data_IF_387430664792
#
_entry.id   IF_387430664792
#
_cell.length_a   1.000
_cell.length_b   1.000
_cell.length_c   1.000
_cell.angle_alpha   90.00
_cell.angle_beta   90.00
_cell.angle_gamma   90.00
#
_symmetry.space_group_name_H-M   'P 1'
#
loop_
_entity.id
_entity.type
_entity.pdbx_description
1 polymer ?
#
# COMPACT_ATOMS: atom_id res chain seq x y z
N UNK A 1 6.68 -3.77 -4.20
CA UNK A 1 7.70 -3.90 -3.06
C UNK A 1 7.65 -2.48 -2.61
N UNK A 2 8.02 -2.36 -1.12
CA UNK A 2 8.11 -0.79 -0.93
C UNK A 2 9.60 -0.73 -0.81
N UNK A 3 9.72 0.64 -1.80
CA UNK A 3 10.42 1.37 -2.23
C UNK A 3 10.54 2.11 -1.35
N UNK A 4 12.42 2.44 -0.84
CA UNK A 4 13.01 3.47 -0.10
C UNK A 4 12.00 4.47 -0.33
N UNK A 5 12.14 5.47 -1.62
CA UNK A 5 11.42 6.71 -1.81
C UNK A 5 10.23 6.83 -1.78
N UNK A 6 9.24 5.88 -1.74
CA UNK A 6 7.75 5.53 -1.34
C UNK A 6 8.14 5.73 0.43
N UNK A 7 9.01 5.53 1.36
CA UNK A 7 8.83 5.88 2.78
C UNK A 7 9.14 7.65 3.08
N UNK A 8 10.11 7.66 2.21
CA UNK A 8 10.54 8.65 2.49
C UNK A 8 10.14 9.85 1.64
N UNK A 9 8.90 9.48 1.06
CA UNK A 9 7.63 10.70 0.28
C UNK A 9 6.80 10.19 1.46
N UNK A 10 6.24 9.59 2.40
CA UNK A 10 4.88 9.45 3.02
C UNK A 10 6.05 10.38 4.88
N UNK A 11 7.12 10.02 4.72
CA UNK A 11 8.48 10.83 6.19
C UNK A 11 7.96 12.53 5.70
N UNK A 12 7.83 12.70 4.26
CA UNK A 12 7.88 14.44 3.52
C UNK A 12 6.52 14.46 3.87
N UNK A 13 5.34 13.52 3.86
CA UNK A 13 4.00 14.14 4.10
C UNK A 13 3.59 14.25 5.41
N UNK A 14 4.30 13.38 6.21
CA UNK A 14 4.12 13.58 8.10
C UNK A 14 4.64 15.02 8.20
N UNK A 15 6.24 15.42 7.82
CA UNK A 15 6.56 16.52 7.91
C UNK A 15 5.89 17.65 7.51
N UNK A 16 5.03 17.83 6.50
CA UNK A 16 4.33 18.75 6.16
C UNK A 16 2.95 18.57 7.08
N UNK A 17 2.57 17.51 7.84
CA UNK A 17 1.30 17.62 8.56
C UNK A 17 1.75 18.16 10.24
N UNK A 18 2.80 17.65 10.64
CA UNK A 18 3.52 17.74 11.85
C UNK A 18 4.23 19.39 11.73
N UNK A 19 4.39 19.86 10.57
CA UNK A 19 5.10 21.43 10.43
C UNK A 19 6.24 21.54 11.36
N UNK A 20 6.79 20.78 11.44
CA UNK A 20 8.26 20.84 12.29
C UNK A 20 9.22 19.63 12.33
N UNK A 21 10.73 19.48 12.30
CA UNK A 21 11.09 18.30 12.17
C UNK A 21 11.40 17.86 13.81
N UNK A 22 11.32 18.97 14.71
CA UNK A 22 10.89 18.89 15.91
C UNK A 22 10.16 17.69 16.31
N UNK A 23 8.43 17.98 16.13
CA UNK A 23 7.37 17.36 16.30
C UNK A 23 7.70 15.82 15.96
N UNK A 24 7.90 15.85 14.40
CA UNK A 24 8.68 14.40 14.18
C UNK A 24 9.76 13.78 14.90
N UNK A 25 10.74 14.27 15.92
CA UNK A 25 11.58 13.66 16.42
C UNK A 25 11.43 13.15 17.87
N UNK A 26 10.44 14.41 18.40
CA UNK A 26 9.53 13.79 19.64
C UNK A 26 8.36 12.15 19.44
N UNK A 27 7.60 12.81 18.19
CA UNK A 27 6.92 11.87 17.93
C UNK A 27 7.39 10.50 17.16
N UNK A 28 8.76 10.42 16.96
CA UNK A 28 9.66 9.24 16.74
C UNK A 28 10.51 8.71 18.30
N UNK A 29 10.14 9.49 19.08
CA UNK A 29 11.57 9.39 20.00
C UNK A 29 12.36 9.42 20.08
N UNK A 30 13.34 10.29 18.79
CA UNK A 30 14.51 10.65 18.10
C UNK A 30 14.93 11.54 18.44
N UNK A 31 16.36 12.19 17.60
CA UNK A 31 16.86 13.48 17.85
C UNK A 31 16.35 14.24 16.62
N UNK A 32 16.13 15.22 16.42
CA UNK A 32 16.07 16.13 15.20
C UNK A 32 16.89 15.72 14.08
N UNK A 33 18.54 16.02 14.84
CA UNK A 33 19.28 15.54 13.88
C UNK A 33 19.40 14.16 13.01
N UNK A 34 18.63 13.25 13.80
CA UNK A 34 18.54 11.62 13.08
C UNK A 34 17.48 11.76 11.94
N UNK A 35 16.05 12.80 12.18
CA UNK A 35 15.09 13.17 10.82
C UNK A 35 15.83 13.85 9.87
N UNK A 36 16.46 14.72 10.03
CA UNK A 36 17.42 15.82 9.19
C UNK A 36 18.34 14.67 8.27
N UNK A 37 18.91 13.74 9.17
CA UNK A 37 19.99 12.65 8.45
C UNK A 37 19.22 11.75 7.53
N UNK A 38 17.92 11.27 7.96
CA UNK A 38 17.17 10.72 7.05
C UNK A 38 16.58 11.83 5.71
N UNK A 39 16.13 13.10 6.08
CA UNK A 39 15.68 13.77 4.74
C UNK A 39 16.79 13.92 3.61
N UNK A 40 17.95 14.27 4.37
CA UNK A 40 19.50 14.04 3.70
C UNK A 40 19.93 13.06 3.06
N UNK A 41 19.28 11.62 3.47
CA UNK A 41 20.28 10.86 2.79
C UNK A 41 21.33 9.89 3.62
N UNK A 42 22.15 11.36 4.54
CA UNK A 42 22.87 10.92 5.45
C UNK A 42 22.97 9.17 6.31
N UNK A 43 21.40 9.19 6.54
CA UNK A 43 21.21 8.01 7.15
C UNK A 43 20.07 7.38 5.88
N UNK A 44 20.00 6.54 5.47
CA UNK A 44 19.54 5.26 4.34
C UNK A 44 18.33 5.16 5.52
N UNK A 45 16.91 5.61 4.87
CA UNK A 45 15.98 4.73 5.21
C UNK A 45 15.40 3.12 6.09
N UNK A 46 16.53 2.52 4.78
CA UNK A 46 16.62 0.86 5.17
C UNK A 46 17.17 0.76 6.83
N UNK A 47 17.92 1.48 7.19
CA UNK A 47 18.41 1.64 8.35
C UNK A 47 17.77 1.95 9.84
N UNK A 48 16.29 2.14 9.42
CA UNK A 48 15.36 3.06 10.47
C UNK A 48 15.05 1.85 11.36
N UNK A 49 15.34 2.03 12.72
CA UNK A 49 14.70 1.16 13.67
C UNK A 49 13.36 0.82 13.33
N UNK A 50 12.91 -0.12 13.54
CA UNK A 50 11.48 -0.56 13.41
C UNK A 50 10.09 0.52 14.23
N UNK A 51 10.93 0.17 15.71
CA UNK A 51 10.20 0.83 16.89
C UNK A 51 9.95 2.58 16.26
N UNK A 52 11.40 3.05 15.83
CA UNK A 52 11.07 4.45 14.83
C UNK A 52 9.87 4.37 13.58
N UNK A 53 9.95 3.78 13.07
CA UNK A 53 8.92 3.56 11.70
C UNK A 53 7.78 3.40 12.56
N UNK A 54 7.13 2.46 13.25
CA UNK A 54 5.95 2.23 13.94
C UNK A 54 5.34 3.39 14.28
N UNK A 55 6.87 4.35 15.11
CA UNK A 55 5.89 5.49 15.55
C UNK A 55 5.81 6.85 14.86
N UNK A 56 6.34 6.85 13.36
CA UNK A 56 6.91 7.74 12.57
C UNK A 56 5.01 7.34 11.96
N UNK A 57 4.78 6.23 11.73
CA UNK A 57 3.32 5.52 10.89
C UNK A 57 2.36 4.70 11.91
N UNK A 58 2.21 5.29 13.19
CA UNK A 58 1.08 4.54 13.89
C UNK A 58 -0.16 4.43 13.28
N UNK A 59 -0.64 5.35 12.09
CA UNK A 59 -1.46 4.70 11.68
C UNK A 59 -1.60 4.21 9.99
N UNK A 60 -0.56 3.92 9.84
CA UNK A 60 -0.37 2.56 8.89
C UNK A 60 -0.76 1.79 8.80
N UNK A 61 -1.30 0.87 7.55
CA UNK A 61 -1.58 -0.61 7.75
C UNK A 61 -0.59 -1.24 6.59
N UNK A 62 -0.07 -2.11 7.24
CA UNK A 62 0.87 -2.83 6.53
C UNK A 62 0.57 -3.86 6.35
N UNK A 63 0.17 -4.38 4.72
CA UNK A 63 0.15 -5.48 4.07
C UNK A 63 0.97 -6.68 3.87
N UNK A 64 1.26 -7.33 4.68
CA UNK A 64 2.21 -8.49 4.57
C UNK A 64 2.85 -9.52 3.53
N UNK A 65 1.24 -9.96 2.71
CA UNK A 65 1.10 -11.07 2.45
C UNK A 65 0.60 -10.67 0.76
N UNK A 66 0.61 -9.47 0.84
CA UNK A 66 -0.28 -8.78 -0.68
C UNK A 66 -1.19 -9.03 -0.58
N UNK A 67 -2.41 -9.89 0.13
CA UNK A 67 -3.53 -10.07 -0.43
C UNK A 67 -5.09 -9.12 0.04
N UNK A 68 -4.41 -8.00 0.44
CA UNK A 68 -5.60 -6.61 0.67
C UNK A 68 -4.89 -5.20 0.02
N UNK A 69 -5.92 -4.63 -1.14
CA UNK A 69 -5.12 -3.48 -1.73
C UNK A 69 -4.97 -2.33 -0.63
N UNK A 70 -5.07 -2.14 0.81
CA UNK A 70 -5.79 -1.42 1.50
C UNK A 70 -6.29 -0.38 1.48
N UNK A 71 -7.23 -0.56 0.35
CA UNK A 71 -8.67 0.10 0.43
C UNK A 71 -9.80 -1.17 1.46
N UNK A 72 -10.22 -0.70 2.17
CA UNK A 72 -11.07 -1.83 3.15
C UNK A 72 -12.35 -1.77 1.95
N UNK A 73 -12.88 -1.22 1.71
CA UNK A 73 -13.96 -0.94 0.83
C UNK A 73 -13.93 -2.07 -0.58
N UNK A 74 -12.74 -1.28 -1.30
CA UNK A 74 -12.68 -2.45 -2.99
C UNK A 74 -11.64 -3.79 -2.31
N UNK A 75 -11.23 -3.93 -0.98
CA UNK A 75 -11.11 -5.35 -0.31
C UNK A 75 -12.42 -6.19 -0.34
N UNK A 76 -13.20 -5.21 0.30
CA UNK A 76 -14.22 -6.15 0.81
C UNK A 76 -15.07 -6.42 -0.78
N UNK A 77 -15.44 -5.75 -1.42
CA UNK A 77 -16.11 -6.00 -2.52
C UNK A 77 -15.39 -7.02 -3.53
N UNK A 78 -13.75 -6.82 -3.27
CA UNK A 78 -13.44 -8.04 -3.94
C UNK A 78 -13.83 -9.48 -3.63
N UNK A 79 -13.63 -9.50 -1.95
CA UNK A 79 -14.30 -10.73 -1.55
C UNK A 79 -15.11 -10.88 -1.80
N UNK A 80 -16.14 -10.38 -1.71
CA UNK A 80 -17.73 -10.57 -2.33
C UNK A 80 -17.99 -11.18 -3.37
N UNK A 81 -17.15 -10.80 -4.78
CA UNK A 81 -17.05 -11.02 -6.05
C UNK A 81 -16.75 -12.63 -6.41
N UNK A 82 -15.76 -12.70 -5.85
CA UNK A 82 -14.87 -14.22 -5.57
C UNK A 82 -15.39 -14.96 -4.64
N UNK A 83 -16.35 -14.90 -3.41
CA UNK A 83 -17.22 -15.82 -2.65
C UNK A 83 -18.26 -15.90 -3.61
N UNK A 84 -19.04 -15.10 -4.81
CA UNK A 84 -20.30 -15.81 -5.16
C UNK A 84 -19.90 -16.72 -6.45
N UNK A 85 -18.55 -16.11 -6.90
CA UNK A 85 -17.90 -16.83 -7.98
C UNK A 85 -17.61 -18.11 -7.55
N UNK A 86 -16.72 -18.45 -6.58
CA UNK A 86 -16.60 -19.71 -5.58
C UNK A 86 -17.73 -20.61 -5.57
N UNK A 87 -18.83 -19.86 -5.25
CA UNK A 87 -20.35 -20.81 -4.70
C UNK A 87 -20.59 -21.58 -6.36
N UNK A 88 -20.66 -20.49 -7.88
CA UNK A 88 -21.07 -21.36 -8.32
C UNK A 88 -20.36 -22.57 -9.03
N UNK A 89 -21.17 -23.44 -10.02
CA UNK A 89 -20.59 -24.71 -10.50
C UNK A 89 -19.44 -24.15 -11.52
N UNK A 90 -18.63 -24.77 -11.95
CA UNK A 90 -17.25 -25.01 -12.98
C UNK A 90 -17.91 -24.56 -14.50
N UNK A 91 -19.33 -24.93 -14.87
CA UNK A 91 -19.54 -24.50 -16.03
C UNK A 91 -20.52 -22.93 -15.79
N UNK A 92 -20.93 -22.91 -14.57
CA UNK A 92 -21.47 -20.96 -14.78
C UNK A 92 -20.45 -20.41 -14.68
N UNK A 93 -19.07 -20.88 -14.05
CA UNK A 93 -18.01 -19.97 -13.55
C UNK A 93 -17.50 -19.51 -14.98
N UNK A 94 -17.46 -20.27 -16.15
CA UNK A 94 -16.66 -19.97 -17.35
C UNK A 94 -17.74 -19.41 -18.29
N UNK A 95 -18.98 -19.74 -17.99
CA UNK A 95 -20.14 -18.56 -18.66
C UNK A 95 -20.01 -17.40 -18.17
N UNK A 96 -20.11 -16.45 -16.99
CA UNK A 96 -19.53 -15.72 -16.20
C UNK A 96 -18.14 -15.18 -17.14
N UNK A 97 -17.35 -15.78 -17.02
CA UNK A 97 -16.61 -15.23 -17.53
C UNK A 97 -16.42 -14.91 -19.24
N UNK A 98 -17.09 -15.84 -20.19
CA UNK A 98 -17.22 -15.50 -21.31
C UNK A 98 -18.35 -14.36 -21.66
N UNK A 99 -19.62 -13.76 -20.53
CA UNK A 99 -19.91 -12.68 -20.69
C UNK A 99 -19.40 -11.29 -20.76
N UNK A 100 -18.52 -11.39 -19.75
CA UNK A 100 -17.31 -10.46 -19.50
C UNK A 100 -16.36 -10.28 -20.56
N UNK A 101 -15.45 -10.83 -21.36
CA UNK A 101 -14.81 -11.20 -22.52
C UNK A 101 -15.98 -10.72 -23.59
N UNK A 102 -16.84 -11.06 -23.83
CA UNK A 102 -17.89 -10.51 -24.73
C UNK A 102 -18.39 -9.13 -24.60
N UNK A 103 -18.49 -9.12 -23.58
CA UNK A 103 -19.10 -7.32 -23.12
C UNK A 103 -17.73 -6.62 -23.20
N UNK A 104 -16.63 -6.64 -22.89
CA UNK A 104 -15.34 -5.90 -23.10
C UNK A 104 -14.15 -6.33 -23.56
N UNK A 105 -14.44 -6.62 -24.97
CA UNK A 105 -13.15 -7.74 -25.83
C UNK A 105 -12.09 -6.38 -25.82
N UNK A 106 -11.95 -5.08 -25.74
CA UNK A 106 -10.88 -4.14 -25.89
C UNK A 106 -9.90 -4.45 -24.77
N UNK A 107 -10.71 -4.10 -23.00
CA UNK A 107 -9.83 -4.24 -22.18
C UNK A 107 -9.37 -5.57 -22.12
N UNK A 108 -9.78 -6.73 -21.89
CA UNK A 108 -9.52 -8.16 -22.24
C UNK A 108 -8.13 -8.11 -23.31
N UNK A 109 -7.85 -7.33 -24.26
CA UNK A 109 -7.11 -7.52 -25.35
C UNK A 109 -5.75 -6.54 -24.65
N UNK A 110 -5.83 -5.02 -23.90
CA UNK A 110 -5.07 -4.52 -23.51
C UNK A 110 -3.69 -5.24 -22.61
N UNK A 111 -4.72 -5.97 -21.54
CA UNK A 111 -3.95 -6.61 -20.06
C UNK A 111 -3.53 -7.98 -21.04
N UNK A 112 -4.08 -8.81 -21.80
CA UNK A 112 -2.85 -9.69 -22.30
C UNK A 112 -1.79 -9.98 -23.22
N UNK A 113 -1.39 -8.62 -23.78
CA UNK A 113 -0.31 -8.26 -24.50
C UNK A 113 1.28 -7.48 -24.20
N UNK A 114 1.08 -7.97 -22.83
CA UNK A 114 2.01 -7.18 -21.68
C UNK A 114 2.90 -8.98 -21.50
#
# INVERSE_FOLDING_TARGET
MIEENEILGALKELYRREKTQKALAELAGITQSTINAYFSGKAKIENMPVGVFLKLFRNMKINYFGTTSGNSEADLRRAMYLKIYDALPPEEQMQCLAMVIANFPEKIREETKK
#
